data_IF_902722945360
#
_entry.id   IF_902722945360
#
_cell.length_a   1.000
_cell.length_b   1.000
_cell.length_c   1.000
_cell.angle_alpha   90.00
_cell.angle_beta   90.00
_cell.angle_gamma   90.00
#
_symmetry.space_group_name_H-M   'P 1'
#
loop_
_entity.id
_entity.type
_entity.pdbx_description
1 polymer ?
#
# COMPACT_ATOMS: atom_id res chain seq x y z
N UNK A 1 12.27 24.00 -19.86
CA UNK A 1 12.00 23.36 -18.40
C UNK A 1 12.87 22.21 -18.19
N UNK A 2 14.18 22.29 -17.66
CA UNK A 2 15.03 20.46 -17.03
C UNK A 2 14.17 20.09 -16.06
N UNK A 3 13.68 19.13 -17.09
CA UNK A 3 13.03 17.73 -16.26
C UNK A 3 14.06 17.75 -14.94
N UNK A 4 13.56 17.74 -14.05
CA UNK A 4 14.12 17.16 -12.34
C UNK A 4 14.10 15.77 -12.59
N UNK A 5 15.38 14.57 -13.03
CA UNK A 5 14.93 13.60 -13.21
C UNK A 5 14.63 12.51 -11.96
N UNK A 6 13.55 12.43 -11.74
CA UNK A 6 13.46 11.81 -9.95
C UNK A 6 14.10 10.13 -10.51
N UNK A 7 14.44 9.63 -9.20
CA UNK A 7 14.61 8.36 -9.19
C UNK A 7 13.66 7.54 -9.86
N UNK A 8 13.68 6.51 -10.30
CA UNK A 8 12.16 5.26 -10.38
C UNK A 8 13.37 4.16 -9.87
N UNK A 9 12.34 3.83 -8.88
CA UNK A 9 13.19 2.83 -7.64
C UNK A 9 12.55 1.19 -8.00
N UNK A 10 13.41 0.07 -8.21
CA UNK A 10 13.09 -0.95 -8.50
C UNK A 10 11.40 -2.07 -7.67
N UNK A 11 11.40 -1.61 -6.23
CA UNK A 11 10.29 -2.02 -6.14
C UNK A 11 8.99 -0.72 -6.24
N UNK A 12 8.97 0.06 -6.68
CA UNK A 12 7.98 1.52 -6.63
C UNK A 12 7.03 1.12 -7.73
N UNK A 13 6.00 1.37 -7.64
CA UNK A 13 4.91 1.27 -8.48
C UNK A 13 5.02 2.47 -9.46
N UNK A 14 4.87 2.44 -10.68
CA UNK A 14 4.60 3.02 -12.15
C UNK A 14 3.64 4.21 -11.73
N UNK A 15 2.75 3.95 -11.48
CA UNK A 15 1.64 5.03 -10.97
C UNK A 15 2.26 6.09 -10.06
N UNK A 16 3.06 5.08 -9.29
CA UNK A 16 3.17 5.77 -7.76
C UNK A 16 4.43 7.17 -8.77
N UNK A 17 5.34 6.38 -9.12
CA UNK A 17 6.41 7.06 -10.18
C UNK A 17 5.81 8.49 -11.20
N UNK A 18 4.57 8.20 -11.92
CA UNK A 18 4.09 9.06 -12.60
C UNK A 18 3.43 10.05 -11.62
N UNK A 19 2.96 9.92 -10.41
CA UNK A 19 2.34 10.45 -9.36
C UNK A 19 3.65 12.10 -9.01
N UNK A 20 4.71 11.17 -8.67
CA UNK A 20 5.81 12.11 -7.89
C UNK A 20 6.14 12.90 -9.26
N UNK A 21 6.51 12.55 -10.55
CA UNK A 21 6.92 13.18 -11.51
C UNK A 21 5.62 14.16 -12.16
N UNK A 22 4.90 14.34 -11.81
CA UNK A 22 3.36 14.90 -11.90
C UNK A 22 4.12 16.20 -11.23
N UNK A 23 3.91 15.95 -9.96
CA UNK A 23 4.08 17.03 -8.69
C UNK A 23 4.87 17.68 -8.55
N UNK A 24 6.23 17.37 -9.40
CA UNK A 24 7.30 17.76 -9.86
C UNK A 24 7.65 18.72 -10.80
N UNK A 25 6.52 18.25 -11.44
CA UNK A 25 6.61 19.75 -13.02
C UNK A 25 4.75 20.56 -12.86
N UNK A 26 4.76 20.56 -11.30
CA UNK A 26 3.68 21.15 -10.61
C UNK A 26 2.41 21.10 -11.25
N UNK A 27 2.33 19.99 -11.81
CA UNK A 27 0.58 19.23 -12.22
C UNK A 27 0.13 18.66 -11.19
N UNK A 28 -1.51 18.98 -11.21
CA UNK A 28 -2.54 19.14 -9.92
C UNK A 28 -2.38 17.46 -10.24
N UNK A 29 -2.34 16.37 -11.32
CA UNK A 29 -2.94 15.10 -10.80
C UNK A 29 -1.41 14.42 -11.90
N UNK A 30 -1.79 12.83 -11.51
CA UNK A 30 -1.64 12.26 -13.01
C UNK A 30 -2.04 12.18 -14.06
N UNK A 31 -3.84 12.78 -13.53
CA UNK A 31 -4.56 12.73 -15.28
C UNK A 31 -4.17 14.43 -15.97
N UNK A 32 -3.86 15.05 -15.28
CA UNK A 32 -3.35 16.07 -15.79
C UNK A 32 -1.97 15.27 -16.88
N UNK A 33 -1.18 15.16 -16.06
CA UNK A 33 0.59 14.45 -16.44
C UNK A 33 -0.16 13.25 -18.11
N UNK A 34 -0.99 13.08 -18.15
CA UNK A 34 -1.65 11.71 -19.14
C UNK A 34 -2.16 12.47 -20.40
N UNK A 35 -2.69 13.44 -20.09
CA UNK A 35 -3.38 14.30 -20.69
C UNK A 35 -2.32 15.16 -21.78
N UNK A 36 -1.33 15.65 -21.08
CA UNK A 36 -0.46 16.58 -21.74
C UNK A 36 0.49 15.14 -22.56
N UNK A 37 0.09 13.99 -22.36
CA UNK A 37 1.17 12.89 -23.60
C UNK A 37 -0.23 12.56 -24.35
N UNK A 38 -0.70 12.63 -24.31
CA UNK A 38 -2.12 12.20 -25.02
C UNK A 38 -2.37 10.35 -25.07
N UNK A 39 -2.27 10.21 -23.20
CA UNK A 39 -2.34 8.92 -22.79
C UNK A 39 -3.82 8.84 -22.33
N UNK A 40 -4.52 7.73 -22.68
CA UNK A 40 -6.25 7.65 -22.30
C UNK A 40 -5.74 6.93 -20.80
N UNK A 41 -6.24 7.51 -19.81
CA UNK A 41 -6.14 7.32 -18.07
C UNK A 41 -6.91 5.77 -18.22
N UNK A 42 -7.66 5.29 -18.59
CA UNK A 42 -8.24 4.30 -18.49
C UNK A 42 -7.16 2.94 -18.86
N UNK A 43 -6.40 3.73 -20.12
CA UNK A 43 -5.58 2.66 -20.89
C UNK A 43 -4.16 2.29 -19.78
N UNK A 44 -4.19 3.55 -19.30
CA UNK A 44 -2.68 3.59 -18.25
C UNK A 44 -2.95 2.95 -17.46
N UNK A 45 -4.37 3.29 -16.59
CA UNK A 45 -4.40 2.52 -15.07
C UNK A 45 -5.10 0.79 -15.12
N UNK A 46 -5.50 0.33 -16.72
CA UNK A 46 -5.23 -1.35 -17.17
C UNK A 46 -4.14 -1.92 -17.23
N UNK A 47 -2.86 -1.20 -17.30
CA UNK A 47 -1.54 -0.97 -17.82
C UNK A 47 -1.50 -1.46 -19.16
N UNK A 48 -2.05 -1.18 -20.21
CA UNK A 48 -2.19 -1.19 -22.04
C UNK A 48 -0.62 -0.90 -22.08
N UNK A 49 -0.38 -2.08 -22.87
CA UNK A 49 1.11 -1.84 -23.05
C UNK A 49 1.72 -1.18 -23.99
N UNK A 50 0.54 -0.30 -24.61
CA UNK A 50 1.10 0.86 -25.56
C UNK A 50 0.86 2.16 -24.57
N UNK A 51 -0.30 2.53 -23.76
CA UNK A 51 0.02 4.08 -23.02
C UNK A 51 1.57 3.89 -21.96
N UNK A 52 1.82 2.89 -21.29
CA UNK A 52 2.64 2.50 -20.61
C UNK A 52 4.25 2.78 -21.47
N UNK A 53 4.02 2.13 -22.22
CA UNK A 53 5.46 2.72 -23.25
C UNK A 53 5.41 4.21 -23.53
N UNK A 54 4.65 4.89 -23.85
CA UNK A 54 4.39 6.00 -24.04
C UNK A 54 4.72 6.76 -23.08
N UNK A 55 4.06 6.62 -22.43
CA UNK A 55 4.18 7.42 -20.62
C UNK A 55 5.72 7.28 -20.13
N UNK A 56 6.76 5.63 -20.41
CA UNK A 56 7.72 5.60 -19.91
C UNK A 56 8.67 6.37 -20.74
N UNK A 57 8.09 6.23 -22.10
CA UNK A 57 9.85 7.32 -23.01
C UNK A 57 9.45 8.77 -22.78
N UNK A 58 8.61 9.38 -22.52
CA UNK A 58 8.33 11.16 -22.13
C UNK A 58 8.83 10.84 -20.89
N UNK A 59 9.03 10.01 -19.68
CA UNK A 59 9.75 10.10 -18.36
C UNK A 59 11.14 9.90 -18.40
N UNK A 60 11.83 9.17 -19.60
CA UNK A 60 13.15 8.41 -19.91
C UNK A 60 13.18 7.37 -19.34
N UNK A 61 12.19 6.48 -19.32
CA UNK A 61 12.11 5.44 -18.38
C UNK A 61 12.44 4.55 -19.08
N UNK A 62 12.85 3.06 -19.28
CA UNK A 62 12.81 1.95 -19.75
C UNK A 62 11.49 1.34 -20.07
N UNK A 63 10.54 1.35 -21.09
CA UNK A 63 8.96 0.78 -21.12
C UNK A 63 9.14 -0.63 -20.98
N UNK A 64 10.40 -1.59 -20.48
CA UNK A 64 10.27 -3.28 -20.06
C UNK A 64 10.24 -2.76 -18.66
N UNK A 65 10.45 -2.37 -18.39
CA UNK A 65 11.08 -1.96 -16.59
C UNK A 65 9.32 -1.14 -16.16
N UNK A 66 9.22 -0.30 -17.19
CA UNK A 66 8.04 0.47 -16.45
C UNK A 66 7.18 -0.49 -16.63
N UNK A 67 6.66 -1.03 -17.99
CA UNK A 67 5.55 -2.84 -17.87
C UNK A 67 5.57 -3.74 -16.62
N UNK A 68 6.56 -3.99 -16.45
CA UNK A 68 7.12 -4.65 -15.05
C UNK A 68 6.46 -4.46 -13.60
N UNK A 69 6.94 -3.14 -13.28
CA UNK A 69 5.95 -2.39 -12.24
C UNK A 69 4.84 -1.84 -12.46
N UNK A 70 3.99 -2.13 -13.21
CA UNK A 70 2.42 -1.65 -13.69
C UNK A 70 1.61 -3.19 -13.44
N UNK A 71 0.90 -2.79 -12.79
CA UNK A 71 -0.28 -3.42 -12.88
C UNK A 71 -1.01 -3.95 -14.23
N UNK A 72 -1.26 -5.23 -15.18
CA UNK A 72 -1.56 -4.86 -15.76
C UNK A 72 -2.80 -6.48 -15.86
N UNK A 73 -3.77 -6.39 -16.73
CA UNK A 73 -5.33 -7.52 -16.43
C UNK A 73 -4.70 -8.62 -17.13
N UNK A 74 -4.79 -10.00 -16.35
CA UNK A 74 -4.61 -10.99 -17.23
C UNK A 74 -5.54 -11.51 -17.58
N UNK A 75 -6.06 -12.64 -18.36
CA UNK A 75 -7.39 -13.09 -18.47
C UNK A 75 -8.14 -12.92 -17.15
N UNK A 76 -9.83 -12.78 -17.40
CA UNK A 76 -10.51 -12.71 -16.16
C UNK A 76 -10.35 -12.25 -15.07
N UNK A 77 -10.37 -12.31 -13.76
CA UNK A 77 -10.05 -11.32 -12.70
C UNK A 77 -8.71 -11.82 -12.33
N UNK A 78 -7.32 -12.30 -13.02
CA UNK A 78 -6.23 -11.96 -12.66
C UNK A 78 -5.49 -10.93 -13.05
N UNK A 79 -4.67 -10.35 -12.96
CA UNK A 79 -4.17 -9.67 -13.08
C UNK A 79 -2.24 -9.45 -12.32
N UNK A 80 -1.38 -9.25 -13.16
CA UNK A 80 -0.18 -9.29 -13.28
C UNK A 80 0.62 -7.78 -12.56
N UNK A 81 1.74 -8.61 -11.85
CA UNK A 81 2.82 -6.92 -11.40
C UNK A 81 3.60 -7.85 -10.92
N UNK A 82 4.96 -7.11 -11.74
CA UNK A 82 6.13 -7.79 -11.60
C UNK A 82 6.64 -9.86 -12.09
N UNK A 83 5.93 -10.19 -12.97
CA UNK A 83 5.83 -11.48 -13.31
C UNK A 83 4.98 -12.13 -12.39
N UNK A 84 4.34 -11.69 -11.28
CA UNK A 84 3.64 -12.05 -10.07
C UNK A 84 2.03 -11.91 -10.63
N UNK A 85 1.47 -13.80 -10.48
CA UNK A 85 0.19 -13.41 -10.99
C UNK A 85 -0.76 -13.34 -9.58
N UNK A 86 -1.93 -12.67 -9.68
CA UNK A 86 -2.62 -11.95 -8.53
C UNK A 86 -4.15 -12.19 -8.74
N UNK A 87 -4.45 -12.25 -7.86
CA UNK A 87 -6.53 -12.49 -8.18
C UNK A 87 -6.68 -10.85 -7.91
N UNK A 88 -7.73 -10.16 -8.57
CA UNK A 88 -8.07 -8.56 -8.42
C UNK A 88 -8.30 -8.31 -7.32
N UNK A 89 -9.33 -8.97 -6.35
CA UNK A 89 -9.81 -9.23 -4.34
C UNK A 89 -8.58 -9.14 -3.86
N UNK A 90 -7.49 -9.37 -4.02
CA UNK A 90 -6.30 -9.66 -3.27
C UNK A 90 -5.51 -7.82 -3.72
N UNK A 91 -5.75 -7.06 -4.39
CA UNK A 91 -4.76 -6.00 -4.77
C UNK A 91 -6.32 -4.94 -4.76
N UNK A 92 -5.03 -3.73 -3.94
CA UNK A 92 -5.43 -2.39 -3.63
C UNK A 92 -4.80 -1.37 -4.89
N UNK A 93 -5.83 -1.81 -5.89
CA UNK A 93 -5.18 -0.62 -7.03
C UNK A 93 -4.71 0.52 -7.37
N UNK A 94 -6.17 1.22 -6.60
CA UNK A 94 -6.67 2.26 -6.70
C UNK A 94 -6.15 3.22 -5.08
N UNK A 95 -5.21 2.73 -4.39
CA UNK A 95 -5.22 2.71 -3.23
C UNK A 95 -3.73 2.95 -2.52
N UNK A 96 -3.19 3.77 -2.12
CA UNK A 96 -1.71 3.49 -1.94
C UNK A 96 -1.74 3.39 -0.03
N UNK A 97 -1.47 3.01 0.51
CA UNK A 97 -0.70 2.16 1.70
C UNK A 97 0.46 2.86 2.21
N UNK A 98 1.31 3.07 3.21
CA UNK A 98 2.16 3.31 3.61
C UNK A 98 3.06 3.24 4.54
N UNK A 99 3.86 2.74 5.08
CA UNK A 99 5.00 2.64 6.09
C UNK A 99 5.39 4.22 6.38
N UNK A 100 4.96 4.81 7.82
CA UNK A 100 5.22 5.84 8.41
C UNK A 100 6.83 6.31 8.11
N UNK A 101 7.52 5.12 8.33
CA UNK A 101 8.73 5.08 8.74
C UNK A 101 9.95 5.47 7.85
N UNK A 102 9.06 4.21 6.76
CA UNK A 102 9.61 4.28 5.80
C UNK A 102 9.57 5.64 4.62
N UNK A 103 8.32 6.42 4.75
CA UNK A 103 8.59 7.46 3.95
C UNK A 103 9.32 8.47 4.55
N UNK A 104 9.54 8.96 5.73
CA UNK A 104 10.25 9.56 6.68
C UNK A 104 11.37 9.33 6.59
N UNK A 105 12.24 8.42 6.16
CA UNK A 105 13.68 7.72 5.71
C UNK A 105 13.11 8.52 4.40
N UNK A 106 12.77 8.21 3.79
CA UNK A 106 12.81 8.69 2.17
C UNK A 106 13.17 10.11 2.02
N UNK A 107 11.82 10.66 3.00
CA UNK A 107 11.90 12.53 2.97
C UNK A 107 13.33 12.99 3.53
N UNK A 108 13.78 11.71 4.47
CA UNK A 108 15.55 12.20 5.07
C UNK A 108 14.90 12.98 6.47
N UNK A 109 16.58 13.88 6.71
CA UNK A 109 15.73 15.06 7.97
C UNK A 109 14.99 16.38 7.67
N UNK A 110 14.89 16.86 6.80
CA UNK A 110 13.79 18.08 6.44
C UNK A 110 12.78 17.61 5.54
N UNK A 111 11.55 18.12 5.89
CA UNK A 111 10.43 18.13 5.43
C UNK A 111 10.50 19.68 4.39
N UNK A 112 10.17 19.56 2.62
CA UNK A 112 10.27 20.35 1.96
C UNK A 112 9.63 19.76 0.82
N UNK A 113 9.02 20.59 -0.30
CA UNK A 113 8.17 20.51 -1.09
C UNK A 113 9.30 19.10 -2.04
N UNK A 114 10.58 19.57 -2.03
CA UNK A 114 11.97 18.66 -2.85
C UNK A 114 12.05 17.41 -2.41
N UNK A 115 12.38 17.43 -0.80
CA UNK A 115 12.27 15.99 -0.46
C UNK A 115 11.36 15.37 0.00
N UNK A 116 9.58 15.74 0.25
CA UNK A 116 8.54 14.41 0.25
C UNK A 116 8.46 14.09 -1.54
N UNK A 117 8.87 14.29 -2.36
CA UNK A 117 9.32 13.89 -4.01
C UNK A 117 10.36 12.51 -3.47
N UNK A 118 10.83 12.41 -2.63
CA UNK A 118 11.84 11.21 -2.28
C UNK A 118 10.65 10.15 -1.67
N UNK A 119 9.90 10.19 -1.51
CA UNK A 119 8.64 9.40 -0.67
C UNK A 119 8.20 8.43 -1.98
N UNK A 120 7.85 7.78 -2.00
CA UNK A 120 7.56 6.52 -2.99
C UNK A 120 6.64 5.28 -2.52
N UNK A 121 5.26 5.19 -2.98
CA UNK A 121 4.94 4.03 -2.67
C UNK A 121 5.25 2.08 -3.29
N UNK A 122 5.86 1.64 -2.06
CA UNK A 122 6.25 -0.06 -2.70
C UNK A 122 4.96 -0.92 -3.84
N UNK A 123 5.56 -1.56 -4.01
CA UNK A 123 4.99 -2.25 -4.95
C UNK A 123 4.10 -3.52 -3.59
N UNK A 124 4.84 -3.88 -3.16
CA UNK A 124 4.43 -4.64 -1.90
C UNK A 124 3.32 -4.36 -1.18
N UNK A 125 3.08 -3.06 -0.76
CA UNK A 125 2.39 -2.45 -0.39
C UNK A 125 0.47 -2.48 -1.07
N UNK A 126 0.78 -2.87 -1.96
CA UNK A 126 -0.82 -2.84 -2.69
C UNK A 126 -1.15 -4.13 -2.93
N UNK A 127 -0.79 -5.18 -1.90
CA UNK A 127 -1.20 -6.50 -1.86
C UNK A 127 -2.03 -6.40 -0.72
N UNK A 128 -3.09 -6.72 -0.59
CA UNK A 128 -4.40 -6.22 0.44
C UNK A 128 -3.84 -7.18 1.76
N UNK A 129 -3.37 -8.58 1.72
CA UNK A 129 -2.64 -9.27 2.89
C UNK A 129 -1.89 -8.61 3.49
N UNK A 130 -1.05 -8.10 3.22
CA UNK A 130 0.46 -7.10 3.26
C UNK A 130 -0.45 -5.79 4.38
N UNK A 131 -0.08 -6.04 5.20
CA UNK A 131 -0.72 -4.78 6.23
C UNK A 131 0.15 -4.37 7.07
N UNK A 132 1.35 -4.76 7.39
CA UNK A 132 2.24 -3.69 7.75
C UNK A 132 3.96 -4.16 7.33
N UNK A 133 4.66 -2.98 7.54
CA UNK A 133 5.86 -3.14 6.93
C UNK A 133 6.99 -4.55 7.78
N UNK A 134 7.84 -4.85 7.01
CA UNK A 134 8.58 -5.96 7.22
C UNK A 134 10.06 -5.18 8.23
N UNK A 135 10.28 -3.82 7.85
CA UNK A 135 11.49 -3.15 7.51
C UNK A 135 11.03 -2.93 9.35
N UNK A 136 10.28 -2.24 9.37
CA UNK A 136 9.64 -1.13 10.89
C UNK A 136 8.57 -1.97 11.76
N UNK A 137 7.94 -2.87 11.16
CA UNK A 137 6.99 -3.52 12.12
C UNK A 137 5.87 -2.49 12.69
N UNK A 138 5.69 -2.07 11.46
CA UNK A 138 4.86 -0.54 11.99
C UNK A 138 3.48 -1.12 10.43
N UNK A 139 1.74 -0.60 11.28
CA UNK A 139 0.86 -0.90 10.31
C UNK A 139 1.25 0.00 9.41
N UNK A 140 0.93 -0.48 7.97
CA UNK A 140 0.30 0.23 6.74
C UNK A 140 -0.96 0.83 6.88
N UNK A 141 -0.28 2.36 6.64
CA UNK A 141 -1.56 3.53 7.04
C UNK A 141 -2.02 3.86 5.51
N UNK A 142 -3.58 4.21 5.67
CA UNK A 142 -3.83 4.83 4.61
C UNK A 142 -4.33 6.61 4.92
N UNK A 143 -4.06 6.85 4.20
CA UNK A 143 -4.76 8.48 4.14
C UNK A 143 -5.82 8.73 4.96
N UNK A 144 -6.17 9.65 6.28
CA UNK A 144 -6.93 9.67 6.86
C UNK A 144 -8.50 9.73 6.10
N UNK A 145 -8.62 10.48 4.85
CA UNK A 145 -9.28 11.33 4.09
C UNK A 145 -9.89 10.66 3.09
N UNK A 146 -10.53 10.68 2.18
CA UNK A 146 -11.07 10.11 1.11
C UNK A 146 -9.78 10.72 0.30
N UNK A 147 -8.85 9.90 -0.46
CA UNK A 147 -8.06 10.61 -1.21
C UNK A 147 -8.53 10.09 -3.04
N UNK A 148 -7.79 10.98 -4.17
CA UNK A 148 -8.55 10.42 -5.30
C UNK A 148 -7.69 9.30 -5.69
N UNK A 149 -8.50 8.62 -6.47
CA UNK A 149 -7.97 7.02 -6.56
C UNK A 149 -6.41 7.41 -7.83
N UNK A 150 -5.29 6.50 -7.73
CA UNK A 150 -4.27 6.99 -8.10
C UNK A 150 -3.19 7.99 -7.94
N UNK A 151 -3.78 8.93 -7.23
CA UNK A 151 -3.06 9.72 -7.11
C UNK A 151 -1.91 9.83 -5.48
N UNK A 152 -0.89 8.87 -5.44
CA UNK A 152 0.14 8.76 -4.72
C UNK A 152 0.50 10.83 -3.89
N UNK A 153 1.26 10.91 -4.36
CA UNK A 153 1.85 12.63 -4.26
C UNK A 153 0.73 12.88 -3.27
N UNK A 154 -0.61 13.72 -3.80
CA UNK A 154 -1.75 14.24 -3.60
C UNK A 154 -2.47 13.71 -2.51
N UNK A 155 -2.40 12.50 -2.48
CA UNK A 155 -3.24 11.50 -1.19
C UNK A 155 -2.43 11.81 -0.15
N UNK A 156 -1.14 12.42 -0.18
CA UNK A 156 -0.38 12.19 1.29
C UNK A 156 0.19 13.27 1.54
N UNK A 157 0.21 14.48 0.64
CA UNK A 157 0.49 15.79 1.11
C UNK A 157 0.52 16.49 2.48
N UNK A 158 -0.95 16.46 2.80
CA UNK A 158 -1.11 17.21 3.65
C UNK A 158 -1.21 16.36 5.44
N UNK A 159 -0.54 15.01 5.26
CA UNK A 159 -0.02 14.09 6.14
C UNK A 159 1.27 14.01 6.57
N UNK A 160 2.52 14.29 5.33
CA UNK A 160 3.47 14.48 5.20
C UNK A 160 4.66 14.94 6.85
N UNK A 161 3.33 16.15 7.53
CA UNK A 161 4.02 16.44 8.42
C UNK A 161 3.84 15.19 9.57
N UNK A 162 2.38 15.23 10.09
CA UNK A 162 2.28 13.95 11.26
C UNK A 162 2.95 12.51 10.82
N UNK A 163 3.85 12.44 9.22
CA UNK A 163 4.62 11.31 9.41
C UNK A 163 5.80 11.21 9.84
N UNK A 164 6.09 12.57 9.51
CA UNK A 164 7.71 13.14 9.79
C UNK A 164 7.84 13.54 11.45
N UNK A 165 6.26 13.63 12.17
CA UNK A 165 6.52 13.31 13.65
C UNK A 165 6.47 12.26 13.96
N UNK A 166 5.66 11.29 13.51
CA UNK A 166 5.63 10.06 14.12
C UNK A 166 4.46 9.48 14.25
N UNK A 167 3.09 10.65 14.84
CA UNK A 167 2.05 10.49 14.90
C UNK A 167 1.13 9.57 14.25
N UNK A 168 1.17 8.99 13.23
CA UNK A 168 0.90 7.74 12.48
C UNK A 168 1.57 6.76 12.74
N UNK A 169 2.88 6.41 13.70
CA UNK A 169 3.08 4.87 13.77
C UNK A 169 2.06 4.17 15.39
N UNK A 170 2.24 3.14 14.07
CA UNK A 170 1.60 2.39 15.39
C UNK A 170 2.00 1.08 14.84
N UNK A 171 2.40 0.56 16.07
CA UNK A 171 3.64 -0.67 16.22
C UNK A 171 2.84 -1.85 16.04
N UNK A 172 3.15 -3.11 14.97
CA UNK A 172 2.68 -4.05 15.32
C UNK A 172 3.40 -5.33 15.59
N UNK A 173 3.04 -5.69 17.32
CA UNK A 173 4.03 -7.17 17.92
C UNK A 173 3.28 -8.29 16.67
N UNK A 174 4.57 -8.78 16.87
CA UNK A 174 4.89 -9.94 16.22
C UNK A 174 5.98 -9.75 14.92
N UNK A 175 6.07 -10.72 14.49
CA UNK A 175 7.21 -11.11 12.77
C UNK A 175 5.95 -10.90 12.25
N UNK A 176 6.58 -10.40 10.80
CA UNK A 176 5.78 -9.98 9.54
C UNK A 176 6.29 -10.67 8.49
N UNK A 177 6.00 -12.34 8.56
CA UNK A 177 7.00 -13.50 7.90
C UNK A 177 6.55 -13.24 6.09
N UNK A 178 5.12 -13.39 6.70
CA UNK A 178 4.31 -13.22 4.86
C UNK A 178 4.95 -12.02 4.03
N UNK A 179 4.49 -10.90 4.42
CA UNK A 179 5.44 -9.69 4.66
C UNK A 179 6.73 -9.52 4.09
N UNK A 180 7.03 -9.86 4.28
CA UNK A 180 8.72 -10.10 4.40
C UNK A 180 8.98 -11.17 2.76
N UNK A 181 8.22 -12.51 3.13
CA UNK A 181 8.28 -12.84 1.88
C UNK A 181 7.50 -12.17 0.66
N UNK A 182 6.55 -11.48 0.66
CA UNK A 182 6.36 -10.77 -0.57
C UNK A 182 7.03 -9.67 -0.78
N UNK A 183 7.79 -9.02 0.02
CA UNK A 183 8.68 -8.13 -0.23
C UNK A 183 10.05 -8.89 -1.10
N UNK A 184 10.19 -10.13 -0.72
CA UNK A 184 11.27 -10.62 -1.16
C UNK A 184 11.15 -11.08 -2.52
N UNK A 185 9.91 -11.55 -2.93
CA UNK A 185 9.59 -12.22 -4.11
C UNK A 185 9.24 -10.69 -5.01
N UNK A 186 9.09 -9.94 -4.63
CA UNK A 186 8.82 -8.57 -5.75
C UNK A 186 10.43 -7.63 -5.89
N UNK A 187 11.35 -8.45 -4.73
CA UNK A 187 12.42 -7.95 -5.33
C UNK A 187 13.73 -8.91 -6.07
N UNK A 188 13.06 -10.14 -6.14
CA UNK A 188 14.15 -11.11 -6.83
C UNK A 188 14.22 -11.66 -5.88
N UNK A 189 14.30 -11.85 -4.77
CA UNK A 189 15.05 -12.31 -3.95
C UNK A 189 14.90 -13.83 -3.18
N UNK A 190 15.68 -14.42 -3.07
CA UNK A 190 15.27 -16.17 -2.75
C UNK A 190 14.24 -15.57 -1.48
N UNK A 191 13.33 -15.99 -1.15
CA UNK A 191 12.16 -16.00 0.28
C UNK A 191 13.15 -16.56 1.60
N UNK A 192 13.17 -15.35 2.49
CA UNK A 192 12.98 -16.50 3.83
C UNK A 192 12.14 -17.85 4.29
N UNK A 193 11.58 -17.26 3.59
CA UNK A 193 10.49 -18.66 4.17
C UNK A 193 10.71 -19.47 2.91
N UNK A 194 11.33 -20.41 2.43
CA UNK A 194 11.65 -21.13 1.01
C UNK A 194 10.64 -22.23 1.13
N UNK A 195 10.20 -22.51 2.08
CA UNK A 195 8.87 -23.49 1.95
C UNK A 195 7.07 -23.06 0.74
N UNK A 196 7.40 -21.67 1.47
CA UNK A 196 6.41 -20.38 0.93
C UNK A 196 6.54 -20.25 -0.68
N UNK A 197 7.43 -20.47 -0.95
CA UNK A 197 7.55 -20.36 -2.81
C UNK A 197 7.15 -21.33 -3.45
N UNK A 198 6.31 -22.29 -2.32
CA UNK A 198 5.62 -23.10 -3.81
C UNK A 198 4.33 -22.98 -3.63
N UNK A 199 3.93 -21.31 -2.99
CA UNK A 199 2.47 -21.30 -3.27
C UNK A 199 3.01 -20.21 -3.63
N UNK A 200 1.35 -19.87 -4.71
CA UNK A 200 0.88 -18.46 -5.32
C UNK A 200 0.68 -17.19 -3.96
N UNK A 201 1.39 -15.98 -3.79
CA UNK A 201 0.64 -15.11 -3.03
C UNK A 201 -0.14 -15.19 -2.50
N UNK A 202 -1.56 -14.92 -3.01
CA UNK A 202 -2.95 -14.74 -2.45
C UNK A 202 -3.19 -16.36 -1.63
N UNK A 203 -2.40 -17.36 -2.33
CA UNK A 203 -2.71 -18.41 -1.14
C UNK A 203 -2.64 -18.47 0.23
N UNK A 204 -0.82 -17.97 -0.04
CA UNK A 204 -0.30 -17.86 1.13
C UNK A 204 -1.39 -16.71 2.37
N UNK A 205 -1.21 -15.67 1.51
CA UNK A 205 -2.30 -14.33 1.94
C UNK A 205 -3.25 -15.00 2.97
N UNK A 206 -4.08 -15.75 1.95
CA UNK A 206 -5.60 -16.22 2.91
C UNK A 206 -5.10 -16.98 4.08
N UNK A 207 -3.93 -17.86 3.71
CA UNK A 207 -3.68 -18.80 4.84
C UNK A 207 -3.24 -18.08 6.52
N UNK A 208 -2.73 -16.89 5.72
CA UNK A 208 -2.27 -16.14 7.00
C UNK A 208 -3.33 -15.77 7.55
N UNK A 209 -4.06 -14.84 6.79
CA UNK A 209 -5.07 -14.35 7.24
C UNK A 209 -6.16 -15.37 7.85
N UNK A 210 -6.59 -16.36 8.01
CA UNK A 210 -7.07 -17.83 8.46
C UNK A 210 -6.47 -18.06 9.21
N UNK A 211 -5.17 -18.51 9.76
CA UNK A 211 -4.35 -19.09 10.76
C UNK A 211 -4.85 -17.66 11.82
N UNK A 212 -4.64 -16.62 11.56
CA UNK A 212 -4.49 -15.42 11.99
C UNK A 212 -6.00 -15.28 13.10
N UNK A 213 -7.34 -15.12 12.51
CA UNK A 213 -8.59 -15.75 12.69
C UNK A 213 -8.70 -16.17 13.34
N UNK A 214 -8.08 -17.69 12.90
CA UNK A 214 -8.33 -19.15 13.59
C UNK A 214 -7.51 -18.61 15.44
N UNK A 215 -6.39 -18.44 15.08
CA UNK A 215 -5.88 -18.12 16.63
C UNK A 215 -6.77 -17.29 17.62
N UNK A 216 -6.88 -16.44 16.94
CA UNK A 216 -7.42 -14.84 17.64
C UNK A 216 -9.03 -14.97 18.42
N UNK A 217 -9.70 -15.56 17.19
CA UNK A 217 -11.33 -15.93 17.41
C UNK A 217 -11.65 -17.39 17.88
N UNK A 218 -11.04 -17.99 17.78
CA UNK A 218 -11.12 -20.03 17.67
C UNK A 218 -11.17 -20.45 16.25
N UNK A 219 -11.45 -21.73 16.19
CA UNK A 219 -11.43 -22.57 15.07
C UNK A 219 -12.68 -21.83 14.40
N UNK A 220 -13.21 -22.16 12.86
CA UNK A 220 -14.44 -21.90 12.59
C UNK A 220 -14.74 -20.49 11.92
N UNK A 221 -13.82 -19.75 12.83
CA UNK A 221 -14.51 -18.12 12.47
C UNK A 221 -13.68 -17.85 10.91
N UNK A 222 -14.19 -17.09 10.30
CA UNK A 222 -14.03 -16.36 9.15
C UNK A 222 -13.64 -14.65 9.80
N UNK A 223 -13.28 -14.08 8.76
CA UNK A 223 -12.45 -12.71 9.38
C UNK A 223 -13.79 -11.88 8.60
N UNK A 224 -14.78 -12.10 8.25
CA UNK A 224 -16.31 -11.45 7.75
C UNK A 224 -17.27 -11.82 8.91
N UNK A 225 -16.96 -12.09 9.93
CA UNK A 225 -17.62 -12.88 11.20
C UNK A 225 -17.16 -12.23 12.36
N UNK A 226 -16.06 -11.34 12.64
CA UNK A 226 -14.96 -10.97 12.93
C UNK A 226 -15.50 -9.49 13.44
N UNK A 227 -16.45 -8.71 12.54
CA UNK A 227 -16.62 -7.29 12.26
C UNK A 227 -15.54 -6.44 12.17
N UNK A 228 -14.59 -6.96 11.41
CA UNK A 228 -13.33 -6.04 10.81
C UNK A 228 -13.30 -5.71 9.81
N UNK A 229 -13.78 -4.28 9.73
CA UNK A 229 -13.75 -3.42 8.44
C UNK A 229 -12.40 -3.38 7.34
N UNK A 230 -12.08 -4.26 6.48
CA UNK A 230 -10.54 -4.15 5.95
C UNK A 230 -11.15 -3.09 4.53
N UNK A 231 -12.43 -3.03 4.62
CA UNK A 231 -12.69 -1.59 3.34
C UNK A 231 -12.72 -0.23 3.90
N UNK A 232 -12.04 0.91 3.98
CA UNK A 232 -12.21 1.93 4.35
C UNK A 232 -13.20 2.66 5.55
N UNK A 233 -12.99 2.19 6.38
CA UNK A 233 -13.35 3.16 7.93
C UNK A 233 -12.41 4.02 8.31
N UNK A 234 -12.95 5.22 7.86
CA UNK A 234 -12.41 6.55 8.95
C UNK A 234 -12.02 5.54 10.33
N UNK A 235 -11.07 6.06 11.35
CA UNK A 235 -10.90 5.61 12.52
C UNK A 235 -12.13 6.13 13.39
N UNK A 236 -12.66 7.09 13.50
CA UNK A 236 -13.72 7.81 13.79
C UNK A 236 -15.04 6.58 13.71
N UNK A 237 -15.75 6.17 12.58
CA UNK A 237 -16.96 5.40 12.19
C UNK A 237 -17.30 4.10 12.73
N UNK A 238 -15.79 3.02 12.94
CA UNK A 238 -15.90 1.90 13.33
C UNK A 238 -16.02 1.59 14.68
N UNK A 239 -17.17 2.40 15.20
CA UNK A 239 -17.58 1.57 17.04
C UNK A 239 -17.37 -0.11 17.22
N UNK A 240 -16.09 -0.19 17.72
CA UNK A 240 -15.83 -1.65 17.92
C UNK A 240 -14.89 -1.57 19.11
N UNK A 241 -15.48 -1.39 20.17
CA UNK A 241 -15.06 -1.46 21.53
C UNK A 241 -14.71 -2.60 21.81
N UNK A 242 -13.35 -2.38 22.12
CA UNK A 242 -13.09 -3.78 23.39
C UNK A 242 -11.50 -4.42 22.90
N UNK A 243 -10.71 -4.68 23.16
CA UNK A 243 -9.67 -6.09 22.82
C UNK A 243 -8.48 -5.28 23.78
N UNK A 244 -8.14 -6.31 24.71
CA UNK A 244 -6.56 -6.46 25.17
C UNK A 244 -5.74 -7.76 25.13
N UNK A 245 -4.86 -7.45 24.90
CA UNK A 245 -3.92 -8.89 24.45
C UNK A 245 -4.60 -10.24 23.57
N UNK A 246 -3.30 -10.26 22.33
CA UNK A 246 -2.57 -11.15 21.80
C UNK A 246 -2.24 -10.87 20.88
N UNK A 247 -0.59 -11.08 21.05
CA UNK A 247 0.74 -11.10 19.79
C UNK A 247 0.15 -11.31 18.57
N UNK A 248 0.55 -10.58 17.71
CA UNK A 248 0.17 -11.22 16.29
C UNK A 248 -1.82 -11.06 16.50
N UNK A 249 -1.96 -9.95 16.09
CA UNK A 249 -3.20 -9.44 15.67
C UNK A 249 -3.92 -7.96 14.41
N UNK A 250 -4.85 -7.98 13.71
CA UNK A 250 -5.45 -6.74 13.06
C UNK A 250 -6.14 -6.19 14.13
N UNK A 251 -5.21 -4.68 14.30
CA UNK A 251 -5.65 -3.87 15.34
C UNK A 251 -6.24 -2.48 14.12
N UNK A 252 -7.49 -2.40 15.29
CA UNK A 252 -7.90 -0.87 14.92
C UNK A 252 -8.11 0.08 15.99
N UNK A 253 -7.46 1.45 16.14
CA UNK A 253 -7.60 2.05 16.94
C UNK A 253 -8.40 2.47 17.91
N UNK A 254 -7.61 2.25 19.55
CA UNK A 254 -8.95 3.05 20.36
C UNK A 254 -9.52 4.65 20.50
N UNK A 255 -10.81 4.80 20.76
CA UNK A 255 -11.13 6.42 20.64
C UNK A 255 -10.45 6.82 22.01
N UNK A 256 -9.59 8.22 22.07
CA UNK A 256 -9.22 8.92 23.15
C UNK A 256 -10.70 9.85 23.27
N UNK A 257 -12.10 9.63 23.96
CA UNK A 257 -13.15 9.37 24.37
C UNK A 257 -13.43 8.68 26.17
N UNK A 258 -12.67 9.18 27.23
CA UNK A 258 -12.41 9.01 28.35
C UNK A 258 -14.15 9.23 28.96
N UNK A 259 -14.85 8.12 29.01
CA UNK A 259 -16.20 7.52 29.74
C UNK A 259 -16.01 6.20 29.53
N UNK A 260 -15.74 5.69 31.62
CA UNK A 260 -16.36 4.30 31.60
C UNK A 260 -17.74 3.89 31.80
N UNK A 261 -18.41 2.92 31.12
CA UNK A 261 -19.56 2.48 31.55
C UNK A 261 -19.41 2.28 33.09
N UNK A 262 -20.62 2.69 33.57
CA UNK A 262 -21.55 2.21 34.98
C UNK A 262 -21.53 0.85 34.75
N UNK A 263 -21.72 0.00 35.65
CA UNK A 263 -22.20 -1.06 36.25
C UNK A 263 -23.83 -1.04 36.30
N UNK A 264 -24.08 -2.41 36.03
CA UNK A 264 -25.95 -2.29 36.36
C UNK A 264 -26.28 -2.85 35.13
N UNK A 265 -27.46 -4.03 34.98
CA UNK A 265 -28.28 -4.53 35.84
C UNK A 265 -28.51 -6.18 35.29
N UNK A 266 -29.02 -7.14 36.45
CA UNK A 266 -29.85 -7.52 36.20
C UNK A 266 -29.92 -9.30 35.49
#
# INVERSE_FOLDING_TARGET
>A
MTLTVLPFHDDELFTGYVSRCARALSLTSVVDFLADLRALQADFQSGQPEAISRVAKALGVDPARAKWQTFSRDDGQNVRLAGVVLHDKRLLRSQFRVCPACLRADIGTVLSPKSALNAYPRMAWSIRPVVQCPQHNLLLVHPLEASQPHEFSQSWEAWLQDIVDGDMDVLVPGGAGYEAHVSDVFSGNPSSLGWADGFPLDALGLIAETLGVAKLFGAGRRLADCGVCQTSCPPISCGVSDFRGAEFVFWIQPDRSGRLPVSGFS
#
